data_IF_528482237892
#
_entry.id   IF_528482237892
#
_cell.length_a   1.000
_cell.length_b   1.000
_cell.length_c   1.000
_cell.angle_alpha   90.00
_cell.angle_beta   90.00
_cell.angle_gamma   90.00
#
_symmetry.space_group_name_H-M   'P 1'
#
loop_
_entity.id
_entity.type
_entity.pdbx_description
1 polymer ?
#
# COMPACT_ATOMS: atom_id res chain seq x y z
N UNK A 1 -15.08 -38.56 13.66
CA UNK A 1 -13.56 -37.92 12.72
C UNK A 1 -14.86 -36.77 11.96
N UNK A 2 -13.98 -35.78 11.41
CA UNK A 2 -14.43 -35.07 10.45
C UNK A 2 -14.46 -35.53 9.02
N UNK A 3 -15.39 -36.06 8.20
CA UNK A 3 -15.13 -36.32 7.21
C UNK A 3 -14.76 -35.44 5.91
N UNK A 4 -14.04 -35.18 5.05
CA UNK A 4 -13.98 -33.95 4.18
C UNK A 4 -14.74 -34.07 3.49
N UNK A 5 -15.27 -32.68 3.05
CA UNK A 5 -16.19 -32.30 2.27
C UNK A 5 -15.90 -33.23 0.64
N UNK A 6 -14.47 -32.76 0.20
CA UNK A 6 -14.35 -33.35 -1.15
C UNK A 6 -14.23 -34.76 -1.21
N UNK A 7 -14.07 -35.54 -0.29
CA UNK A 7 -14.07 -36.93 -0.05
C UNK A 7 -15.63 -37.41 -0.13
N UNK A 8 -17.02 -36.81 0.28
CA UNK A 8 -18.02 -37.00 0.03
C UNK A 8 -18.44 -37.07 -1.38
N UNK A 9 -18.04 -35.75 -1.87
CA UNK A 9 -18.05 -35.13 -3.17
C UNK A 9 -17.61 -35.73 -3.83
N UNK A 10 -16.28 -36.67 -3.83
CA UNK A 10 -16.10 -37.84 -5.17
C UNK A 10 -16.68 -39.32 -5.17
N UNK A 11 -17.12 -39.69 -3.30
CA UNK A 11 -18.05 -40.83 -3.60
C UNK A 11 -19.06 -40.96 -4.37
N UNK A 12 -19.52 -39.49 -4.31
CA UNK A 12 -20.86 -38.87 -4.99
C UNK A 12 -21.00 -39.23 -6.42
N UNK A 13 -20.19 -38.58 -7.05
CA UNK A 13 -18.89 -38.39 -8.58
C UNK A 13 -19.06 -40.03 -9.00
N UNK A 14 -18.66 -40.99 -7.79
CA UNK A 14 -18.52 -42.77 -8.85
C UNK A 14 -19.97 -43.29 -8.63
N UNK A 15 -20.66 -42.79 -7.52
CA UNK A 15 -21.79 -44.00 -7.24
C UNK A 15 -22.96 -43.19 -8.33
N UNK A 16 -22.95 -41.97 -8.71
CA UNK A 16 -23.32 -41.33 -10.04
C UNK A 16 -22.57 -41.95 -11.21
N UNK A 17 -21.36 -42.31 -11.72
CA UNK A 17 -21.13 -42.80 -13.08
C UNK A 17 -21.33 -44.82 -12.84
N UNK A 18 -21.31 -44.88 -11.89
CA UNK A 18 -22.56 -46.01 -11.53
C UNK A 18 -23.23 -46.72 -11.79
N UNK A 19 -24.64 -45.35 -12.28
CA UNK A 19 -25.76 -45.49 -12.37
C UNK A 19 -26.89 -44.99 -11.06
N UNK A 20 -26.24 -45.02 -9.87
CA UNK A 20 -27.15 -45.16 -8.79
C UNK A 20 -27.99 -44.29 -9.08
N UNK A 21 -29.01 -44.20 -7.31
CA UNK A 21 -29.66 -43.28 -7.05
C UNK A 21 -29.30 -42.56 -6.64
N UNK A 22 -29.63 -41.07 -5.83
CA UNK A 22 -29.06 -40.04 -5.03
C UNK A 22 -29.28 -40.77 -3.24
N UNK A 23 -30.54 -41.18 -3.50
CA UNK A 23 -30.93 -41.58 -1.99
C UNK A 23 -30.43 -42.91 -1.65
N UNK A 24 -29.90 -43.93 -2.37
CA UNK A 24 -28.99 -44.66 -2.53
C UNK A 24 -27.50 -44.58 -2.05
N UNK A 25 -27.45 -43.32 -2.84
CA UNK A 25 -25.75 -43.45 -2.40
C UNK A 25 -25.97 -42.48 -0.80
N UNK A 26 -26.45 -42.12 -0.53
CA UNK A 26 -26.75 -40.87 0.58
C UNK A 26 -26.93 -42.15 1.51
N UNK A 27 -27.72 -43.33 2.11
CA UNK A 27 -27.96 -44.17 3.12
C UNK A 27 -26.32 -45.34 3.00
N UNK A 28 -25.59 -45.23 1.36
CA UNK A 28 -24.29 -45.84 1.50
C UNK A 28 -22.89 -45.13 2.08
N UNK A 29 -23.22 -43.93 1.99
CA UNK A 29 -22.53 -42.59 2.68
C UNK A 29 -22.55 -42.55 3.66
N UNK A 30 -23.86 -42.55 4.05
CA UNK A 30 -24.38 -42.43 5.38
C UNK A 30 -23.69 -43.70 6.43
N UNK A 31 -23.91 -44.57 5.91
CA UNK A 31 -23.33 -46.21 6.94
C UNK A 31 -22.19 -46.20 6.55
N UNK A 32 -21.06 -45.26 5.91
CA UNK A 32 -19.78 -45.91 5.72
C UNK A 32 -19.13 -44.73 6.77
N UNK A 33 -19.65 -43.68 6.65
CA UNK A 33 -19.46 -42.51 6.80
C UNK A 33 -19.67 -41.69 8.01
N UNK A 34 -20.64 -42.62 8.92
CA UNK A 34 -21.94 -42.15 9.72
C UNK A 34 -23.42 -40.97 9.30
N UNK A 35 -24.20 -41.21 9.88
CA UNK A 35 -25.53 -40.90 9.29
C UNK A 35 -25.58 -39.15 9.47
N UNK A 36 -24.87 -38.04 9.59
CA UNK A 36 -24.51 -36.96 9.63
C UNK A 36 -23.63 -36.78 8.54
N UNK A 37 -22.64 -37.95 7.21
CA UNK A 37 -21.82 -37.57 6.77
C UNK A 37 -22.86 -36.47 5.12
N UNK A 38 -24.05 -37.08 4.59
CA UNK A 38 -24.15 -36.26 3.59
C UNK A 38 -25.89 -35.87 4.22
N UNK A 39 -26.23 -34.82 3.88
CA UNK A 39 -28.19 -35.15 3.13
C UNK A 39 -28.53 -35.31 2.45
N UNK A 40 -29.57 -36.18 2.44
CA UNK A 40 -30.18 -36.47 1.20
C UNK A 40 -30.43 -35.21 0.17
N UNK A 41 -30.60 -34.14 0.52
CA UNK A 41 -30.72 -32.97 -0.68
C UNK A 41 -29.51 -32.31 -0.77
N UNK A 42 -28.86 -32.39 -0.13
CA UNK A 42 -27.37 -31.88 -0.82
C UNK A 42 -26.82 -33.41 -1.78
N UNK A 43 -27.25 -34.89 -1.80
CA UNK A 43 -26.80 -35.94 -2.69
C UNK A 43 -27.69 -35.30 -3.70
N UNK A 44 -28.78 -35.08 -4.01
CA UNK A 44 -29.99 -34.85 -5.03
C UNK A 44 -29.28 -33.61 -5.82
N UNK A 45 -28.87 -32.53 -4.95
CA UNK A 45 -28.16 -31.00 -5.57
C UNK A 45 -26.88 -31.37 -6.45
N UNK A 46 -26.14 -32.38 -5.75
CA UNK A 46 -24.60 -33.18 -6.28
C UNK A 46 -25.06 -33.52 -7.97
N UNK A 47 -26.13 -35.13 -7.47
CA UNK A 47 -26.45 -35.78 -8.95
C UNK A 47 -27.01 -34.48 -9.74
N UNK A 48 -27.64 -33.74 -9.63
CA UNK A 48 -28.41 -32.75 -10.49
C UNK A 48 -27.28 -31.92 -11.08
N UNK A 49 -25.94 -31.44 -10.29
CA UNK A 49 -24.65 -31.03 -11.25
C UNK A 49 -24.30 -31.33 -12.17
N UNK A 50 -23.98 -33.09 -11.49
CA UNK A 50 -23.58 -34.21 -12.85
C UNK A 50 -24.37 -34.48 -13.70
N UNK A 51 -25.41 -34.15 -13.43
CA UNK A 51 -26.39 -34.45 -14.78
C UNK A 51 -26.50 -32.90 -15.71
N UNK A 52 -26.10 -32.10 -15.34
CA UNK A 52 -26.11 -31.13 -15.99
C UNK A 52 -24.41 -30.89 -16.63
N UNK A 53 -23.85 -32.05 -16.52
CA UNK A 53 -21.87 -31.80 -16.81
C UNK A 53 -21.22 -31.19 -15.94
N UNK A 54 -21.55 -30.62 -15.02
CA UNK A 54 -20.66 -30.18 -13.95
C UNK A 54 -19.73 -30.99 -13.24
N UNK A 55 -18.60 -31.95 -13.56
CA UNK A 55 -18.30 -33.16 -12.70
C UNK A 55 -17.13 -32.20 -11.82
N UNK A 56 -16.89 -30.92 -11.09
CA UNK A 56 -16.03 -30.27 -10.62
C UNK A 56 -16.54 -30.28 -9.17
N UNK A 57 -15.63 -30.87 -7.95
CA UNK A 57 -15.90 -31.35 -6.72
C UNK A 57 -15.61 -30.01 -5.66
N UNK A 58 -15.23 -28.99 -6.68
CA UNK A 58 -15.26 -28.09 -5.94
C UNK A 58 -15.94 -27.02 -5.77
N UNK A 59 -16.39 -26.32 -4.57
CA UNK A 59 -17.24 -25.44 -3.86
C UNK A 59 -16.88 -24.37 -5.51
N UNK A 60 -18.06 -23.18 -6.35
CA UNK A 60 -17.78 -22.44 -6.89
C UNK A 60 -17.42 -20.83 -6.09
N UNK A 61 -16.61 -20.20 -6.59
CA UNK A 61 -16.25 -19.31 -6.13
C UNK A 61 -17.87 -18.36 -5.49
N UNK A 62 -17.85 -18.05 -4.25
CA UNK A 62 -18.70 -17.40 -3.61
C UNK A 62 -18.96 -16.01 -4.04
N UNK A 63 -20.07 -15.51 -4.55
CA UNK A 63 -20.19 -14.46 -4.52
C UNK A 63 -20.05 -13.57 -2.84
N UNK A 64 -18.87 -12.89 -2.58
CA UNK A 64 -18.98 -12.85 -1.15
C UNK A 64 -20.34 -11.70 -0.71
N UNK A 65 -19.83 -10.89 0.07
CA UNK A 65 -20.23 -9.69 0.68
C UNK A 65 -19.68 -7.87 -0.40
N UNK A 66 -20.75 -7.73 -1.12
CA UNK A 66 -20.57 -6.64 -1.89
C UNK A 66 -19.73 -5.83 -1.04
N UNK A 67 -18.91 -5.46 -2.08
CA UNK A 67 -17.92 -4.64 -1.64
C UNK A 67 -18.52 -2.79 -1.63
N UNK A 68 -18.62 -2.11 0.09
CA UNK A 68 -19.31 -1.13 0.26
C UNK A 68 -18.72 -0.18 -0.53
N UNK A 69 -17.44 -0.39 -1.36
CA UNK A 69 -16.90 0.82 -2.22
C UNK A 69 -15.71 0.71 -3.18
N UNK A 70 -16.45 1.18 -4.05
CA UNK A 70 -15.93 1.02 -5.67
C UNK A 70 -14.38 1.43 -5.46
N UNK A 71 -13.31 0.08 -5.74
CA UNK A 71 -11.74 0.76 -5.96
C UNK A 71 -11.40 1.46 -7.42
N UNK A 72 -12.57 1.34 -8.09
CA UNK A 72 -12.69 2.40 -9.46
C UNK A 72 -12.70 3.70 -8.84
N UNK A 73 -13.69 3.95 -8.58
CA UNK A 73 -14.13 5.19 -8.26
C UNK A 73 -13.43 5.94 -6.95
N UNK A 74 -12.62 5.04 -6.00
CA UNK A 74 -11.73 5.41 -5.35
C UNK A 74 -10.01 6.08 -5.78
N UNK A 75 -9.88 5.09 -6.75
CA UNK A 75 -8.71 5.02 -7.37
C UNK A 75 -8.66 6.44 -8.04
N UNK A 76 -9.84 7.27 -8.96
CA UNK A 76 -10.53 7.91 -9.47
C UNK A 76 -10.11 9.30 -8.81
N UNK A 77 -10.24 9.80 -7.56
CA UNK A 77 -10.89 10.57 -6.70
C UNK A 77 -9.23 11.01 -6.10
N UNK A 78 -8.64 9.84 -6.10
CA UNK A 78 -6.83 9.77 -5.38
C UNK A 78 -5.92 10.51 -6.49
N UNK A 79 -6.35 10.42 -8.38
CA UNK A 79 -5.90 10.50 -9.23
C UNK A 79 -6.04 11.97 -9.02
N UNK A 80 -7.14 12.41 -9.28
CA UNK A 80 -7.65 13.62 -8.82
C UNK A 80 -6.61 14.65 -8.42
N UNK A 81 -7.15 13.87 -6.53
CA UNK A 81 -6.47 14.87 -5.57
C UNK A 81 -5.76 13.33 -4.47
N UNK A 82 -4.15 13.52 -4.86
CA UNK A 82 -3.90 12.43 -3.90
C UNK A 82 -3.42 13.28 -2.34
N UNK A 83 -3.52 14.29 -2.35
CA UNK A 83 -3.72 14.72 -0.44
C UNK A 83 -4.55 14.43 0.08
N UNK A 84 -5.78 13.86 -0.10
CA UNK A 84 -7.04 13.89 0.22
C UNK A 84 -6.89 12.95 1.67
N UNK A 85 -7.69 13.04 2.92
CA UNK A 85 -7.43 11.93 3.72
C UNK A 85 -8.34 11.18 3.58
N UNK A 86 -8.53 10.03 4.73
CA UNK A 86 -9.29 9.14 4.65
C UNK A 86 -10.49 9.47 5.37
N UNK A 87 -10.61 10.78 5.86
CA UNK A 87 -12.06 10.96 6.19
C UNK A 87 -12.69 11.99 5.17
N UNK A 88 -12.35 12.59 4.73
CA UNK A 88 -12.54 13.47 3.19
C UNK A 88 -13.07 12.58 2.15
N UNK A 89 -12.48 11.37 2.51
CA UNK A 89 -12.68 10.23 1.17
C UNK A 89 -13.97 9.58 2.00
N UNK A 90 -14.07 9.54 3.05
CA UNK A 90 -15.08 8.36 3.74
C UNK A 90 -16.43 9.44 3.58
N UNK A 91 -16.17 11.05 3.42
CA UNK A 91 -17.44 11.43 3.51
C UNK A 91 -18.33 11.92 2.18
N UNK A 92 -16.99 11.62 1.24
CA UNK A 92 -17.22 12.10 -0.15
C UNK A 92 -17.79 10.10 -1.19
N UNK A 93 -17.54 9.18 -0.53
CA UNK A 93 -18.13 8.31 -0.45
C UNK A 93 -19.45 7.46 0.33
N UNK A 94 -19.74 8.32 1.26
CA UNK A 94 -20.11 7.44 2.70
C UNK A 94 -20.71 6.39 3.06
N UNK A 95 -19.33 6.10 3.01
CA UNK A 95 -18.32 5.29 4.01
C UNK A 95 -17.58 5.35 5.35
N UNK A 96 -17.24 4.72 5.99
CA UNK A 96 -16.49 4.70 7.15
C UNK A 96 -14.97 4.72 6.58
N UNK A 97 -14.23 5.47 7.83
CA UNK A 97 -12.51 6.23 7.08
C UNK A 97 -12.11 4.77 7.40
N UNK A 98 -12.04 4.02 7.95
CA UNK A 98 -11.76 2.63 8.50
C UNK A 98 -11.67 1.66 6.88
N UNK A 99 -13.40 1.91 6.37
CA UNK A 99 -13.09 1.71 4.76
C UNK A 99 -12.21 2.13 3.96
N UNK A 100 -12.04 3.03 3.78
CA UNK A 100 -11.21 3.89 3.00
C UNK A 100 -9.73 2.90 2.94
N UNK A 101 -9.11 3.52 4.39
CA UNK A 101 -8.02 3.10 4.81
C UNK A 101 -7.95 1.32 4.14
N UNK A 102 -8.90 0.91 4.33
CA UNK A 102 -8.66 -0.68 4.09
C UNK A 102 -8.44 -1.03 2.57
N UNK A 103 -9.20 -0.17 1.83
CA UNK A 103 -9.16 -0.52 0.22
C UNK A 103 -8.26 0.51 -0.43
N UNK A 104 -7.37 1.63 0.01
CA UNK A 104 -6.65 1.82 -0.25
C UNK A 104 -5.57 1.52 0.55
N UNK A 105 -5.43 0.57 1.03
CA UNK A 105 -4.21 -0.79 1.41
C UNK A 105 -4.41 -1.74 0.49
N UNK A 106 -5.35 -2.05 -0.06
CA UNK A 106 -5.52 -3.37 -0.87
C UNK A 106 -5.06 -3.03 -2.54
N UNK A 107 -5.38 -0.97 -2.93
CA UNK A 107 -4.78 -0.76 -3.75
C UNK A 107 -3.49 -0.24 -3.93
N UNK A 108 -2.40 -0.81 -3.21
CA UNK A 108 -1.34 0.31 -2.40
C UNK A 108 -1.22 0.98 -2.27
N UNK A 109 -1.74 1.88 -1.95
CA UNK A 109 -1.67 2.84 -1.53
C UNK A 109 -1.08 3.36 -0.06
N UNK A 110 -0.27 4.02 0.05
CA UNK A 110 0.56 4.61 1.67
C UNK A 110 0.66 5.89 1.82
N UNK A 111 0.14 6.43 2.70
CA UNK A 111 0.25 8.11 3.05
C UNK A 111 1.54 8.69 3.06
N UNK A 112 2.28 9.39 2.34
CA UNK A 112 3.59 9.35 2.45
C UNK A 112 3.32 11.24 2.53
N UNK A 113 4.41 12.04 3.96
CA UNK A 113 4.55 13.16 3.41
C UNK A 113 5.56 13.61 2.21
N UNK A 114 4.75 14.94 1.83
CA UNK A 114 5.43 15.49 0.73
C UNK A 114 6.75 15.95 1.60
N UNK A 115 7.80 16.50 -0.02
CA UNK A 115 8.92 16.49 0.53
C UNK A 115 8.91 18.35 0.47
N UNK A 116 9.78 18.89 1.08
CA UNK A 116 10.01 20.31 1.12
C UNK A 116 10.85 20.72 0.16
N UNK A 117 10.27 21.95 -0.93
CA UNK A 117 11.41 22.27 -2.31
C UNK A 117 10.95 23.91 -1.37
N UNK A 118 12.68 24.40 -1.96
CA UNK A 118 13.06 25.63 -1.10
C UNK A 118 12.57 26.85 -2.19
N UNK A 119 11.86 26.20 -3.35
CA UNK A 119 11.00 27.70 -3.83
C UNK A 119 9.97 27.02 -4.57
N UNK A 120 9.03 27.27 -4.99
CA UNK A 120 8.04 27.68 -6.04
C UNK A 120 8.20 27.84 -7.14
N UNK A 121 8.71 27.72 -8.13
CA UNK A 121 9.36 28.23 -9.89
C UNK A 121 8.30 28.56 -10.81
N UNK A 122 8.62 29.80 -10.96
CA UNK A 122 7.62 30.19 -12.52
C UNK A 122 8.09 29.23 -13.29
N UNK A 123 7.29 28.86 -14.39
CA UNK A 123 7.99 28.36 -15.92
C UNK A 123 9.08 28.89 -16.43
N UNK A 124 9.34 29.97 -16.63
CA UNK A 124 10.38 30.76 -16.97
C UNK A 124 11.99 30.35 -16.16
N UNK A 125 11.88 30.54 -14.96
CA UNK A 125 12.92 29.71 -13.89
C UNK A 125 13.33 28.82 -14.10
N UNK A 126 11.78 27.74 -14.60
CA UNK A 126 12.66 26.21 -14.70
C UNK A 126 13.26 26.24 -15.95
N UNK A 127 12.14 26.64 -17.41
CA UNK A 127 13.02 26.53 -18.58
C UNK A 127 14.73 27.53 -18.79
N UNK A 128 14.94 28.22 -18.05
CA UNK A 128 16.54 28.98 -17.46
C UNK A 128 17.24 27.78 -16.85
N UNK A 129 16.99 27.39 -15.90
CA UNK A 129 18.03 25.95 -15.33
C UNK A 129 17.89 25.23 -16.10
N UNK A 130 16.85 24.37 -16.86
CA UNK A 130 17.25 23.74 -17.53
C UNK A 130 18.20 23.86 -19.12
N UNK A 131 18.16 25.28 -19.66
CA UNK A 131 18.57 25.81 -20.62
C UNK A 131 20.61 25.61 -20.14
N UNK A 132 20.84 26.50 -18.75
CA UNK A 132 21.72 26.52 -18.03
C UNK A 132 22.62 24.95 -17.90
N UNK A 133 21.51 23.75 -17.40
CA UNK A 133 22.07 22.76 -17.25
C UNK A 133 22.46 21.89 -18.56
N UNK A 134 22.00 21.92 -19.48
CA UNK A 134 22.05 21.40 -20.59
C UNK A 134 23.35 22.33 -21.38
N UNK A 135 23.80 23.52 -20.94
CA UNK A 135 24.70 24.14 -21.67
C UNK A 135 25.69 23.56 -21.26
N UNK A 136 25.85 23.33 -18.93
CA UNK A 136 27.09 22.71 -18.68
C UNK A 136 27.25 21.44 -18.90
N UNK A 137 25.88 20.69 -19.11
CA UNK A 137 26.45 19.22 -19.69
C UNK A 137 27.49 19.21 -20.89
N UNK A 138 26.78 19.72 -22.18
CA UNK A 138 27.41 19.20 -23.25
C UNK A 138 28.64 19.69 -23.09
N UNK A 139 28.85 21.35 -22.13
CA UNK A 139 30.92 21.47 -21.99
C UNK A 139 31.57 20.70 -21.42
N UNK A 140 30.78 20.00 -20.09
CA UNK A 140 31.14 18.64 -19.30
C UNK A 140 31.81 17.76 -20.24
N UNK A 141 30.80 17.02 -21.47
CA UNK A 141 31.37 16.39 -22.10
C UNK A 141 32.64 16.19 -23.03
N UNK A 142 32.86 17.73 -23.24
CA UNK A 142 33.50 17.95 -24.46
C UNK A 142 35.48 18.44 -23.87
N UNK A 143 34.80 19.00 -22.03
CA UNK A 143 35.77 19.26 -21.48
C UNK A 143 35.98 18.95 -20.07
N UNK A 144 35.46 18.27 -19.98
CA UNK A 144 35.88 17.73 -18.41
C UNK A 144 35.77 18.46 -17.14
N UNK A 145 34.83 19.68 -17.11
CA UNK A 145 34.95 20.70 -16.32
C UNK A 145 35.08 20.79 -14.68
N UNK A 146 34.51 19.80 -14.76
CA UNK A 146 34.18 19.16 -13.10
C UNK A 146 35.48 19.92 -12.22
N UNK A 147 36.48 19.01 -12.80
CA UNK A 147 38.17 19.17 -11.87
C UNK A 147 38.68 20.08 -12.14
N UNK A 148 37.98 21.50 -12.26
CA UNK A 148 38.51 22.85 -12.72
C UNK A 148 37.73 23.49 -11.69
N UNK A 149 36.58 23.52 -11.45
CA UNK A 149 35.48 24.69 -10.42
C UNK A 149 35.83 24.23 -9.29
N UNK A 150 36.04 25.93 -8.87
CA UNK A 150 35.78 26.40 -7.67
C UNK A 150 34.65 26.53 -7.10
N UNK A 151 34.35 26.35 -5.82
CA UNK A 151 32.64 26.83 -5.52
C UNK A 151 32.44 27.09 -4.42
N UNK A 152 31.71 28.02 -4.06
CA UNK A 152 31.50 28.24 -2.39
C UNK A 152 30.02 28.53 -2.38
N UNK A 153 30.30 28.83 -0.98
CA UNK A 153 28.63 28.19 -0.33
C UNK A 153 29.03 29.54 1.15
N UNK A 154 27.70 30.19 1.84
CA UNK A 154 27.56 30.14 2.97
C UNK A 154 26.42 29.81 3.53
N UNK A 155 26.91 29.36 4.76
CA UNK A 155 25.53 28.75 5.74
C UNK A 155 25.86 29.29 7.18
N UNK A 156 24.82 29.35 7.95
CA UNK A 156 24.73 30.11 9.26
C UNK A 156 24.74 28.49 9.93
N UNK A 157 25.78 28.55 11.17
CA UNK A 157 25.95 27.56 12.22
C UNK A 157 25.25 27.85 13.50
N UNK A 158 23.90 27.75 13.81
CA UNK A 158 23.74 27.73 14.99
C UNK A 158 24.31 27.02 16.56
N UNK A 159 24.77 27.69 17.60
CA UNK A 159 25.74 27.30 18.69
C UNK A 159 24.93 26.34 18.88
N UNK A 160 23.47 25.89 19.48
CA UNK A 160 22.92 25.57 20.05
C UNK A 160 22.04 24.59 19.45
N UNK A 161 21.80 23.53 18.94
CA UNK A 161 20.90 22.68 17.80
C UNK A 161 19.59 21.96 18.89
N UNK A 162 19.18 22.37 19.30
CA UNK A 162 18.16 21.89 20.29
C UNK A 162 17.05 20.90 19.47
N UNK A 163 16.81 19.57 18.77
CA UNK A 163 16.55 18.50 18.62
C UNK A 163 15.05 17.78 19.22
N UNK A 164 14.48 18.31 19.47
CA UNK A 164 13.12 17.27 20.25
C UNK A 164 13.32 15.57 20.07
N UNK A 165 13.89 15.24 20.96
CA UNK A 165 14.18 13.82 21.52
C UNK A 165 12.94 12.75 21.40
N UNK A 166 12.97 11.68 20.90
CA UNK A 166 11.99 10.76 20.46
C UNK A 166 12.75 9.64 22.12
N UNK A 167 10.86 9.39 22.53
CA UNK A 167 10.82 8.81 24.18
C UNK A 167 10.20 8.01 23.89
N UNK A 168 10.47 6.69 24.35
CA UNK A 168 9.74 5.77 24.53
C UNK A 168 8.78 5.59 26.13
N UNK A 169 7.71 6.07 26.25
CA UNK A 169 6.92 6.14 27.11
C UNK A 169 5.75 4.65 26.86
N UNK A 170 5.41 4.40 28.40
CA UNK A 170 3.95 3.74 28.88
C UNK A 170 3.15 4.93 28.50
N UNK A 171 1.63 4.33 28.36
CA UNK A 171 0.54 5.45 27.57
C UNK A 171 0.11 6.50 28.71
N UNK A 172 0.64 6.19 30.27
CA UNK A 172 0.41 6.69 31.20
C UNK A 172 1.52 8.03 31.66
N UNK A 173 2.29 7.68 30.80
CA UNK A 173 3.68 8.50 31.33
C UNK A 173 3.56 10.19 30.92
N UNK A 174 4.10 10.91 31.77
CA UNK A 174 4.33 12.45 31.05
C UNK A 174 5.24 12.45 30.08
N UNK A 175 5.60 13.14 28.94
CA UNK A 175 6.08 13.65 27.85
C UNK A 175 7.16 14.72 28.05
N UNK A 176 8.73 14.38 28.18
CA UNK A 176 9.66 15.50 28.75
C UNK A 176 9.06 16.45 27.80
N UNK A 177 9.17 17.90 28.28
CA UNK A 177 9.50 19.44 27.76
C UNK A 177 10.48 19.46 26.98
N UNK A 178 10.86 19.85 26.25
CA UNK A 178 11.57 20.14 25.31
C UNK A 178 11.54 21.92 25.41
N UNK A 179 12.44 22.76 25.37
CA UNK A 179 11.99 23.85 25.23
C UNK A 179 12.43 24.22 23.50
N UNK A 180 11.46 25.30 23.16
CA UNK A 180 11.85 25.66 21.87
C UNK A 180 12.76 26.80 21.91
N UNK A 181 13.75 26.37 20.64
CA UNK A 181 14.97 27.48 20.40
C UNK A 181 14.14 28.79 20.33
N UNK A 182 14.98 30.02 20.55
CA UNK A 182 14.67 31.17 20.97
C UNK A 182 15.03 31.68 19.29
N UNK A 183 13.73 32.80 18.75
CA UNK A 183 13.56 33.48 17.42
C UNK A 183 14.86 33.94 17.12
N UNK A 184 15.52 34.10 17.82
CA UNK A 184 17.14 35.06 17.41
C UNK A 184 18.36 34.06 17.93
N UNK A 185 18.43 32.49 17.77
CA UNK A 185 19.36 31.75 18.12
C UNK A 185 20.66 32.68 18.19
N UNK A 186 21.77 32.35 18.68
CA UNK A 186 23.19 32.57 18.38
C UNK A 186 23.85 32.03 17.43
N UNK A 187 24.51 32.31 16.53
CA UNK A 187 24.78 31.75 15.00
C UNK A 187 25.86 32.57 14.78
N UNK A 188 27.04 31.81 14.00
CA UNK A 188 28.07 32.30 13.09
C UNK A 188 27.35 31.91 11.92
N UNK A 189 28.08 32.98 10.90
CA UNK A 189 27.93 32.35 9.05
C UNK A 189 29.59 31.35 9.33
N UNK A 190 29.60 30.56 8.22
CA UNK A 190 30.42 30.07 7.70
C UNK A 190 30.43 30.01 6.24
N UNK A 191 31.50 31.00 5.87
CA UNK A 191 31.98 30.83 4.23
C UNK A 191 32.75 29.97 3.75
N UNK A 192 32.22 28.68 2.63
CA UNK A 192 33.57 27.90 2.55
C UNK A 192 33.74 27.82 0.95
N UNK A 193 35.24 27.68 0.44
CA UNK A 193 35.41 27.56 -0.81
C UNK A 193 35.98 26.15 -0.57
N UNK A 194 35.67 25.30 -1.91
CA UNK A 194 36.20 23.91 -2.14
C UNK A 194 36.26 23.73 -3.81
N UNK A 195 36.31 22.50 -3.81
CA UNK A 195 37.07 22.02 -5.09
C UNK A 195 36.60 20.69 -5.22
N UNK A 196 36.56 19.91 -6.17
CA UNK A 196 36.42 18.56 -6.07
C UNK A 196 37.28 17.48 -5.63
N UNK A 197 38.23 18.05 -4.98
CA UNK A 197 39.21 17.33 -4.03
C UNK A 197 39.23 17.36 -2.81
N UNK A 198 39.06 18.85 -2.51
CA UNK A 198 39.10 19.28 -1.09
C UNK A 198 38.35 20.68 -0.99
N UNK A 199 38.63 21.08 0.90
CA UNK A 199 38.02 22.21 1.09
C UNK A 199 39.64 23.18 0.84
N UNK A 200 39.42 24.52 0.34
CA UNK A 200 40.22 25.44 0.20
C UNK A 200 40.82 26.53 0.63
N UNK A 201 39.72 27.19 1.18
CA UNK A 201 39.18 28.29 2.51
C UNK A 201 37.67 28.05 3.30
N UNK A 202 38.03 28.79 4.43
CA UNK A 202 36.73 28.78 5.21
C UNK A 202 37.11 29.78 6.38
#
# INVERSE_FOLDING_TARGET
MDVSKELVRGCLLYDFKVGLLAAASNCRICQAFGDSAVNERTARHWFQKFRSGDLSLCDKARTGRPQALDDGALQAAIKEDSSQTCGELARQFNTSSETVRLHLHHLGKTLRLSKWVPQTLLEVHKQQRVAACLSLLSRNHSAFIFNRVLTSDEKWVLYDTPNCSKHWLSPQDTVPHSARPPMHPRKIMLCVWCTCRQVVHY
#
